data_IF_250411991003
#
_entry.id   IF_250411991003
#
_cell.length_a   1.000
_cell.length_b   1.000
_cell.length_c   1.000
_cell.angle_alpha   90.00
_cell.angle_beta   90.00
_cell.angle_gamma   90.00
#
_symmetry.space_group_name_H-M   'P 1'
#
loop_
_entity.id
_entity.type
_entity.pdbx_description
1 polymer ?
#
# COMPACT_ATOMS: atom_id res chain seq x y z
N UNK A 1 -8.33 -26.76 -24.04
CA UNK A 1 -7.59 -26.02 -22.68
C UNK A 1 -6.19 -25.72 -21.97
N UNK A 2 -5.92 -24.36 -23.47
CA UNK A 2 -4.19 -24.12 -22.81
C UNK A 2 -3.98 -24.25 -21.29
N UNK A 3 -2.84 -24.96 -20.73
CA UNK A 3 -2.62 -24.40 -19.34
C UNK A 3 -1.59 -23.13 -19.51
N UNK A 4 -2.54 -21.98 -19.12
CA UNK A 4 -1.37 -20.70 -18.82
C UNK A 4 -0.03 -21.13 -18.13
N UNK A 5 1.36 -21.25 -18.81
CA UNK A 5 2.42 -21.02 -18.17
C UNK A 5 2.81 -19.71 -17.70
N UNK A 6 2.81 -19.34 -16.49
CA UNK A 6 3.23 -18.03 -15.73
C UNK A 6 4.96 -18.95 -15.29
N UNK A 7 6.21 -17.69 -15.91
CA UNK A 7 7.15 -17.46 -15.39
C UNK A 7 7.40 -16.03 -14.82
N UNK A 8 7.45 -16.02 -13.90
CA UNK A 8 8.01 -14.43 -12.91
C UNK A 8 9.91 -14.38 -12.66
N UNK A 9 10.18 -13.18 -13.14
CA UNK A 9 11.67 -12.74 -13.29
C UNK A 9 12.25 -11.60 -12.74
N UNK A 10 12.36 -11.45 -11.27
CA UNK A 10 13.03 -10.44 -11.19
C UNK A 10 14.31 -9.53 -11.54
N UNK A 11 14.46 -8.50 -12.41
CA UNK A 11 15.06 -7.96 -13.06
C UNK A 11 16.14 -7.48 -12.61
N UNK A 12 16.45 -7.64 -10.83
CA UNK A 12 17.65 -6.83 -10.18
C UNK A 12 18.19 -8.13 -9.86
N UNK A 13 18.23 -9.44 -10.38
CA UNK A 13 18.50 -10.52 -9.94
C UNK A 13 19.68 -10.77 -11.14
N UNK A 14 19.01 -9.91 -12.34
CA UNK A 14 20.04 -10.16 -13.48
C UNK A 14 20.64 -8.85 -13.72
N UNK A 15 22.27 -8.76 -14.04
CA UNK A 15 22.85 -7.89 -14.14
C UNK A 15 22.96 -7.34 -15.93
N UNK A 16 23.00 -5.74 -15.94
CA UNK A 16 22.81 -5.45 -17.67
C UNK A 16 24.42 -5.92 -18.03
N UNK A 17 24.09 -6.75 -19.04
CA UNK A 17 25.62 -7.54 -20.38
C UNK A 17 25.59 -6.55 -20.96
N UNK A 18 25.26 -5.53 -21.66
CA UNK A 18 25.40 -4.48 -22.79
C UNK A 18 24.52 -3.18 -22.85
N UNK A 19 25.24 -2.43 -22.81
CA UNK A 19 25.07 -1.23 -23.13
C UNK A 19 25.63 -0.34 -24.38
N UNK A 20 24.47 -0.04 -25.05
CA UNK A 20 24.85 0.75 -26.44
C UNK A 20 24.75 2.08 -26.51
N UNK A 21 25.32 2.91 -26.58
CA UNK A 21 25.23 4.33 -26.26
C UNK A 21 25.34 5.24 -27.61
N UNK A 22 24.43 5.88 -27.85
CA UNK A 22 24.26 7.11 -28.94
C UNK A 22 24.52 7.72 -28.18
N UNK A 23 24.84 9.06 -29.87
CA UNK A 23 25.26 10.62 -29.92
C UNK A 23 24.48 11.37 -28.89
N UNK A 24 22.97 10.68 -28.81
CA UNK A 24 21.82 12.46 -28.80
C UNK A 24 20.85 11.84 -27.22
N UNK A 25 21.75 11.56 -26.60
CA UNK A 25 21.33 11.44 -25.47
C UNK A 25 20.29 10.12 -25.24
N UNK A 26 20.83 9.03 -25.79
CA UNK A 26 19.95 7.73 -25.54
C UNK A 26 20.87 6.69 -25.73
N UNK A 27 20.63 5.67 -24.36
CA UNK A 27 21.12 4.68 -24.35
C UNK A 27 19.92 3.10 -24.41
N UNK A 28 20.42 2.19 -24.94
CA UNK A 28 20.23 1.07 -25.07
C UNK A 28 20.62 -0.28 -24.21
N UNK A 29 20.15 -0.54 -23.30
CA UNK A 29 20.53 -1.42 -22.28
C UNK A 29 19.90 -2.87 -22.58
N UNK A 30 20.85 -3.86 -22.28
CA UNK A 30 20.41 -5.78 -22.47
C UNK A 30 20.67 -6.08 -21.45
N UNK A 31 19.23 -6.93 -21.36
CA UNK A 31 19.15 -7.95 -20.39
C UNK A 31 19.46 -9.50 -20.64
N UNK A 32 20.42 -10.45 -19.82
CA UNK A 32 19.46 -11.65 -20.27
C UNK A 32 19.03 -12.49 -18.95
N UNK A 33 17.90 -13.04 -19.39
CA UNK A 33 16.83 -13.40 -18.70
C UNK A 33 17.18 -15.20 -18.87
N UNK A 34 17.76 -16.44 -18.15
CA UNK A 34 17.61 -18.08 -18.19
C UNK A 34 16.37 -18.12 -17.87
N UNK A 35 15.28 -19.00 -18.42
CA UNK A 35 13.99 -19.30 -17.51
C UNK A 35 13.85 -20.69 -18.47
N UNK A 36 12.99 -21.43 -17.68
CA UNK A 36 12.34 -22.67 -17.89
C UNK A 36 11.08 -22.42 -18.97
N UNK A 37 11.26 -22.65 -19.67
CA UNK A 37 9.51 -22.89 -20.34
C UNK A 37 8.57 -24.29 -20.84
N UNK A 38 7.61 -24.13 -20.88
CA UNK A 38 7.00 -25.21 -20.97
C UNK A 38 6.33 -25.48 -22.72
N UNK A 39 6.27 -26.26 -22.79
CA UNK A 39 5.07 -26.64 -24.51
C UNK A 39 3.77 -25.62 -24.46
N UNK A 40 3.76 -24.98 -25.39
CA UNK A 40 1.98 -24.25 -25.55
C UNK A 40 2.47 -22.56 -24.96
N UNK A 41 1.78 -21.98 -24.31
CA UNK A 41 2.06 -20.68 -24.27
C UNK A 41 2.61 -20.29 -23.15
N UNK A 42 3.69 -19.64 -22.78
CA UNK A 42 4.40 -19.18 -21.82
C UNK A 42 3.95 -17.19 -21.47
N UNK A 43 3.68 -17.02 -20.53
CA UNK A 43 3.76 -15.62 -19.55
C UNK A 43 4.65 -15.44 -18.83
N UNK A 44 5.91 -15.08 -19.79
CA UNK A 44 7.17 -14.51 -18.59
C UNK A 44 6.41 -12.96 -18.42
N UNK A 45 7.02 -12.85 -17.19
CA UNK A 45 6.51 -11.43 -16.33
C UNK A 45 7.97 -11.08 -15.88
N UNK A 46 8.87 -10.20 -16.07
CA UNK A 46 9.92 -9.26 -15.70
C UNK A 46 9.75 -7.87 -14.88
N UNK A 47 9.61 -8.34 -13.67
CA UNK A 47 9.33 -7.06 -12.46
C UNK A 47 10.64 -6.61 -12.06
N UNK A 48 9.83 -5.15 -11.85
CA UNK A 48 11.16 -4.59 -11.16
C UNK A 48 12.50 -3.91 -12.22
N UNK A 49 11.88 -3.33 -13.53
CA UNK A 49 12.73 -3.12 -14.34
C UNK A 49 12.63 -1.27 -13.81
N UNK A 50 13.68 -0.33 -14.73
CA UNK A 50 13.75 0.93 -14.16
C UNK A 50 12.25 1.57 -14.97
N UNK A 51 12.01 2.71 -13.72
CA UNK A 51 10.58 3.46 -14.25
C UNK A 51 10.87 4.11 -15.20
N UNK A 52 11.59 4.58 -15.67
CA UNK A 52 12.24 5.73 -17.09
C UNK A 52 12.74 4.61 -17.94
N UNK A 53 11.39 3.83 -18.53
CA UNK A 53 11.78 3.17 -19.61
C UNK A 53 10.73 3.68 -21.35
N UNK A 54 11.35 3.72 -22.00
CA UNK A 54 10.75 4.42 -23.11
C UNK A 54 9.77 3.02 -23.79
N UNK A 55 8.49 2.98 -23.93
CA UNK A 55 7.85 1.58 -24.42
C UNK A 55 8.54 1.34 -25.80
N UNK A 56 8.67 2.44 -26.82
CA UNK A 56 8.74 1.88 -28.16
C UNK A 56 10.34 1.25 -28.18
N UNK A 57 10.90 1.53 -27.51
CA UNK A 57 12.57 1.55 -27.41
C UNK A 57 12.51 -0.57 -26.66
N UNK A 58 11.62 -1.32 -26.50
CA UNK A 58 11.52 -2.40 -26.11
C UNK A 58 11.74 -3.36 -26.69
N UNK A 59 12.59 -4.29 -27.07
CA UNK A 59 12.77 -5.18 -27.76
C UNK A 59 12.93 -6.48 -27.08
N UNK A 60 12.73 -7.32 -27.63
CA UNK A 60 12.79 -9.11 -26.69
C UNK A 60 13.33 -10.39 -28.24
N UNK A 61 14.04 -11.03 -27.59
CA UNK A 61 14.58 -12.01 -28.56
C UNK A 61 14.67 -13.37 -27.51
N UNK A 62 14.18 -14.50 -28.28
CA UNK A 62 14.36 -16.01 -27.52
C UNK A 62 15.23 -16.43 -28.02
N UNK A 63 16.23 -17.16 -27.38
CA UNK A 63 17.20 -17.77 -27.67
C UNK A 63 17.29 -19.09 -26.95
N UNK A 64 17.02 -20.07 -27.76
CA UNK A 64 17.30 -21.85 -27.50
C UNK A 64 18.56 -22.41 -27.78
N UNK A 65 19.66 -22.90 -26.97
CA UNK A 65 20.33 -23.75 -27.92
C UNK A 65 19.75 -25.62 -28.28
N UNK A 66 18.97 -25.15 -28.22
CA UNK A 66 17.67 -26.93 -28.80
C UNK A 66 17.36 -26.49 -30.33
N UNK A 67 17.51 -27.56 -30.76
CA UNK A 67 17.14 -27.29 -32.37
C UNK A 67 15.98 -27.80 -32.53
N UNK A 68 15.19 -28.59 -31.66
CA UNK A 68 13.96 -29.33 -31.77
C UNK A 68 12.77 -28.07 -31.11
N UNK A 69 13.63 -26.76 -30.65
CA UNK A 69 12.53 -26.11 -29.80
C UNK A 69 12.34 -25.06 -30.44
N UNK A 70 11.65 -24.65 -30.97
CA UNK A 70 10.84 -23.45 -32.17
C UNK A 70 10.25 -22.56 -30.67
N UNK A 71 10.56 -21.34 -30.57
CA UNK A 71 10.35 -20.21 -29.98
C UNK A 71 9.74 -19.32 -30.61
N UNK A 72 8.47 -18.32 -30.72
CA UNK A 72 8.10 -17.58 -31.24
C UNK A 72 7.07 -16.61 -30.07
N UNK A 73 7.93 -15.56 -30.03
CA UNK A 73 7.44 -13.79 -28.88
C UNK A 73 6.28 -13.68 -30.09
N UNK A 74 4.79 -13.73 -29.24
CA UNK A 74 3.68 -13.78 -29.49
C UNK A 74 3.46 -11.87 -29.74
N UNK A 75 3.30 -12.02 -27.96
CA UNK A 75 3.23 -10.55 -28.02
C UNK A 75 4.37 -9.98 -26.65
N UNK A 76 4.42 -8.62 -26.96
CA UNK A 76 5.50 -7.93 -25.56
C UNK A 76 4.29 -6.88 -24.92
N UNK A 77 4.07 -7.11 -24.06
CA UNK A 77 3.35 -5.54 -22.91
C UNK A 77 4.20 -4.96 -22.02
N UNK A 78 4.28 -3.88 -22.52
CA UNK A 78 4.85 -2.77 -21.51
C UNK A 78 4.00 -2.60 -20.42
N UNK A 79 4.11 -2.85 -18.71
CA UNK A 79 4.02 -2.53 -17.75
C UNK A 79 4.30 -1.06 -17.23
N UNK A 80 3.87 -0.17 -17.23
CA UNK A 80 4.31 1.33 -17.04
C UNK A 80 4.41 0.89 -15.54
N UNK A 81 5.30 2.37 -15.08
CA UNK A 81 5.53 2.06 -13.52
C UNK A 81 3.86 2.50 -13.20
N UNK A 82 3.28 2.44 -11.73
CA UNK A 82 2.20 2.80 -11.51
C UNK A 82 2.44 3.58 -10.97
N UNK A 83 2.31 5.11 -11.21
CA UNK A 83 1.88 6.61 -10.03
C UNK A 83 1.32 6.14 -9.05
N UNK A 84 0.45 4.71 -8.72
CA UNK A 84 -0.40 4.57 -7.55
C UNK A 84 0.40 5.02 -6.73
N UNK A 85 0.27 5.96 -5.87
CA UNK A 85 0.23 5.53 -4.42
C UNK A 85 -0.02 4.90 -3.83
N UNK A 86 0.24 3.42 -3.41
CA UNK A 86 -0.41 2.19 -2.74
C UNK A 86 -1.17 2.85 -1.72
N UNK A 87 -2.71 2.56 -2.11
CA UNK A 87 -3.78 2.40 -1.10
C UNK A 87 -3.39 1.93 -0.24
N UNK A 88 -2.90 2.33 0.52
CA UNK A 88 -2.89 1.32 2.32
C UNK A 88 -3.31 0.15 2.18
N UNK A 89 -2.76 -1.00 2.03
CA UNK A 89 -3.07 -2.27 1.68
C UNK A 89 -3.10 -2.51 3.09
N UNK A 90 -4.27 -2.36 4.19
CA UNK A 90 -4.07 -2.17 5.24
C UNK A 90 -4.15 -3.60 5.88
N UNK A 91 -2.35 -4.14 6.38
CA UNK A 91 -2.44 -5.26 6.88
C UNK A 91 -2.85 -5.51 7.76
N UNK A 92 -4.12 -6.96 8.08
CA UNK A 92 -4.88 -7.58 8.81
C UNK A 92 -3.50 -8.49 9.53
N UNK A 93 -2.40 -7.56 10.13
CA UNK A 93 -1.82 -8.64 11.25
C UNK A 93 -2.22 -8.40 12.41
N UNK A 94 -1.58 -9.06 13.17
CA UNK A 94 -2.26 -9.32 14.58
C UNK A 94 -2.01 -7.94 15.17
N UNK A 95 -0.64 -7.42 15.20
CA UNK A 95 0.02 -6.22 15.29
C UNK A 95 -0.99 -5.38 15.26
N UNK A 96 -1.60 -4.86 14.08
CA UNK A 96 -2.38 -3.69 13.63
C UNK A 96 -3.76 -3.98 14.00
N UNK A 97 -4.27 -5.08 14.23
CA UNK A 97 -5.32 -5.53 15.08
C UNK A 97 -5.02 -5.08 16.54
N UNK A 98 -4.65 -5.35 16.92
CA UNK A 98 -4.41 -4.49 18.31
C UNK A 98 -4.23 -3.63 18.66
N UNK A 99 -3.59 -2.83 17.73
CA UNK A 99 -3.74 -1.13 17.59
C UNK A 99 -5.11 -1.11 17.10
N UNK A 100 -5.81 -1.57 15.99
CA UNK A 100 -7.18 -1.12 16.35
C UNK A 100 -8.28 -1.36 17.04
N UNK A 101 -7.63 -2.35 17.74
CA UNK A 101 -8.67 -2.65 19.05
C UNK A 101 -8.03 -1.22 20.40
N UNK A 102 -7.06 -0.94 20.10
CA UNK A 102 -6.97 -0.31 21.49
C UNK A 102 -7.17 1.29 21.34
N UNK A 103 -7.82 1.44 19.47
CA UNK A 103 -8.07 2.72 18.84
C UNK A 103 -9.70 2.83 19.45
N UNK A 104 -10.01 1.91 19.26
CA UNK A 104 -11.68 1.34 19.78
C UNK A 104 -11.99 1.92 20.53
N UNK A 105 -10.91 1.12 21.58
CA UNK A 105 -11.89 1.05 22.94
C UNK A 105 -11.32 2.60 23.48
N UNK A 106 -10.24 3.41 22.99
CA UNK A 106 -10.10 4.30 23.05
C UNK A 106 -11.52 5.80 23.29
N UNK A 107 -11.95 5.13 21.92
CA UNK A 107 -12.82 6.00 20.96
C UNK A 107 -14.38 6.11 21.48
N UNK A 108 -14.98 4.71 21.87
CA UNK A 108 -15.76 4.24 22.66
C UNK A 108 -15.47 5.01 24.48
N UNK A 109 -14.53 4.93 24.85
CA UNK A 109 -14.52 6.14 26.08
C UNK A 109 -14.28 7.52 26.11
N UNK A 110 -13.81 8.10 24.80
CA UNK A 110 -14.44 8.84 24.54
C UNK A 110 -15.69 9.83 24.46
N UNK A 111 -16.47 8.87 23.62
CA UNK A 111 -18.06 8.64 23.18
C UNK A 111 -18.70 8.58 24.82
N UNK A 112 -18.28 8.09 25.87
CA UNK A 112 -19.07 8.09 27.12
C UNK A 112 -18.66 9.52 27.72
N UNK A 113 -17.42 10.09 27.49
CA UNK A 113 -16.74 11.67 27.96
C UNK A 113 -18.09 12.33 27.80
N UNK A 114 -18.28 12.32 26.27
CA UNK A 114 -18.97 13.29 25.13
C UNK A 114 -20.54 12.96 26.13
N UNK A 115 -21.39 11.53 26.46
CA UNK A 115 -22.45 11.78 27.01
C UNK A 115 -22.50 12.32 27.80
N UNK A 116 -21.41 12.18 29.51
CA UNK A 116 -21.36 12.63 30.38
C UNK A 116 -20.94 14.38 29.85
N UNK A 117 -20.44 15.14 29.32
CA UNK A 117 -20.71 16.41 29.41
C UNK A 117 -22.12 16.62 28.73
N UNK A 118 -22.43 16.02 28.18
CA UNK A 118 -23.77 16.56 27.37
C UNK A 118 -25.04 16.16 28.45
N UNK A 119 -24.90 15.05 29.42
CA UNK A 119 -25.83 15.38 31.00
C UNK A 119 -25.37 16.57 31.59
N UNK A 120 -24.23 16.70 32.16
CA UNK A 120 -24.10 18.27 32.76
C UNK A 120 -24.53 19.19 32.11
N UNK A 121 -24.62 19.55 30.94
CA UNK A 121 -25.62 20.63 30.04
C UNK A 121 -26.77 20.68 30.53
N UNK A 122 -27.34 19.59 30.08
CA UNK A 122 -28.54 18.87 29.90
C UNK A 122 -29.40 19.21 31.67
N UNK A 123 -28.38 19.41 32.40
CA UNK A 123 -28.97 19.83 33.96
C UNK A 123 -28.95 20.47 34.27
N UNK A 124 -27.54 21.65 33.67
CA UNK A 124 -27.66 23.61 33.61
C UNK A 124 -28.70 23.58 32.70
N UNK A 125 -29.25 23.36 31.61
CA UNK A 125 -30.44 23.50 31.12
C UNK A 125 -31.97 23.93 31.90
N UNK A 126 -31.83 22.66 32.57
CA UNK A 126 -33.04 22.14 33.33
C UNK A 126 -33.38 23.15 34.22
N UNK A 127 -32.01 23.45 35.13
CA UNK A 127 -32.20 24.72 36.58
C UNK A 127 -32.31 26.23 35.43
N UNK A 128 -31.76 26.39 34.56
CA UNK A 128 -32.35 27.76 34.06
C UNK A 128 -33.58 27.73 33.21
N UNK A 129 -34.00 26.28 32.56
CA UNK A 129 -35.34 26.48 32.08
C UNK A 129 -36.65 26.54 33.70
N UNK A 130 -35.94 26.49 34.83
CA UNK A 130 -37.09 26.40 35.77
C UNK A 130 -37.56 24.88 36.31
N UNK A 131 -37.08 24.00 35.94
CA UNK A 131 -38.03 22.62 35.49
C UNK A 131 -37.35 21.48 36.84
N UNK A 132 -36.51 22.72 37.79
CA UNK A 132 -36.22 21.73 39.20
C UNK A 132 -36.44 22.67 40.21
N UNK A 133 -38.02 22.31 40.61
CA UNK A 133 -38.43 22.70 41.93
C UNK A 133 -37.54 22.41 43.03
N UNK A 134 -37.92 23.83 43.66
CA UNK A 134 -36.66 23.85 45.61
C UNK A 134 -35.06 23.80 45.25
N UNK A 135 -34.51 24.30 44.11
CA UNK A 135 -33.68 24.87 44.19
C UNK A 135 -33.08 25.70 44.55
N UNK A 136 -32.02 25.91 45.68
CA UNK A 136 -32.15 26.98 46.65
C UNK A 136 -30.59 27.70 45.78
N UNK A 137 -30.33 29.16 46.07
CA UNK A 137 -29.18 29.97 45.50
C UNK A 137 -27.62 29.03 46.22
N UNK A 138 -27.75 28.43 47.10
CA UNK A 138 -26.86 27.41 47.84
C UNK A 138 -26.67 26.63 47.05
N UNK A 139 -27.43 25.95 46.69
CA UNK A 139 -27.28 24.77 45.77
C UNK A 139 -27.31 24.57 44.53
N UNK A 140 -27.26 26.34 44.16
CA UNK A 140 -27.16 26.47 42.60
C UNK A 140 -25.11 26.81 42.67
N UNK A 141 -24.84 27.29 43.04
CA UNK A 141 -23.59 27.45 43.27
C UNK A 141 -22.70 26.54 43.36
N UNK A 142 -23.27 25.91 44.49
CA UNK A 142 -22.80 24.29 45.41
C UNK A 142 -22.11 23.89 43.14
N UNK A 143 -23.33 23.87 42.88
CA UNK A 143 -23.54 22.47 41.32
C UNK A 143 -22.38 23.49 40.64
N UNK A 144 -22.92 24.92 40.54
CA UNK A 144 -21.57 25.22 39.06
C UNK A 144 -20.30 25.28 39.64
N UNK A 145 -20.08 25.73 40.68
CA UNK A 145 -18.59 25.43 41.32
C UNK A 145 -18.10 23.65 41.47
N UNK A 146 -18.80 22.59 41.26
CA UNK A 146 -18.96 21.23 40.94
C UNK A 146 -18.27 21.00 39.33
N UNK A 147 -19.60 21.72 39.06
CA UNK A 147 -19.67 21.34 37.31
C UNK A 147 -17.97 22.38 36.93
N UNK A 148 -17.76 23.41 37.08
CA UNK A 148 -16.53 23.64 36.58
C UNK A 148 -15.20 22.77 36.64
N UNK A 149 -15.17 22.54 37.79
CA UNK A 149 -13.49 21.63 38.48
C UNK A 149 -14.07 20.21 37.63
N UNK A 150 -15.27 19.81 37.57
CA UNK A 150 -15.54 18.51 36.68
C UNK A 150 -15.23 18.33 35.35
N UNK A 151 -15.65 19.71 34.75
CA UNK A 151 -15.65 20.32 32.94
C UNK A 151 -13.95 20.22 32.80
N UNK A 152 -13.50 20.94 33.35
CA UNK A 152 -11.76 20.88 33.55
C UNK A 152 -11.53 19.51 33.48
N UNK A 153 -11.68 18.55 34.08
CA UNK A 153 -10.95 17.10 34.21
C UNK A 153 -11.96 16.49 33.06
N UNK A 154 -12.97 16.47 32.35
CA UNK A 154 -13.36 16.36 31.13
C UNK A 154 -12.78 16.56 30.10
N UNK A 155 -12.19 17.99 29.86
CA UNK A 155 -11.75 18.62 28.94
C UNK A 155 -9.90 18.05 28.25
N UNK A 156 -9.36 17.81 29.60
CA UNK A 156 -8.26 17.67 29.83
C UNK A 156 -8.06 15.96 29.13
N UNK A 157 -8.74 15.77 29.84
CA UNK A 157 -8.89 13.79 29.16
C UNK A 157 -9.65 13.54 27.79
N UNK A 158 -10.62 14.34 27.34
CA UNK A 158 -10.83 14.04 25.91
C UNK A 158 -9.24 14.66 25.13
N UNK A 159 -9.06 15.85 25.38
CA UNK A 159 -7.92 16.43 24.70
C UNK A 159 -6.70 15.44 24.83
N UNK A 160 -6.53 14.54 26.09
CA UNK A 160 -5.56 13.31 25.66
C UNK A 160 -6.02 11.80 25.02
N UNK A 161 -7.34 11.85 24.87
CA UNK A 161 -7.73 10.56 24.32
C UNK A 161 -7.71 11.11 22.75
N UNK A 162 -8.54 11.90 22.10
CA UNK A 162 -7.97 12.35 21.06
C UNK A 162 -7.06 12.42 20.58
N UNK A 163 -5.61 12.94 21.36
CA UNK A 163 -4.10 12.96 20.90
C UNK A 163 -3.76 11.32 20.80
N UNK A 164 -3.97 10.02 21.85
CA UNK A 164 -3.87 9.48 21.53
C UNK A 164 -4.61 8.64 20.36
N UNK A 165 -5.82 8.82 20.02
CA UNK A 165 -6.71 8.29 18.76
C UNK A 165 -5.80 8.47 17.40
N UNK A 166 -5.06 10.12 17.33
CA UNK A 166 -4.31 10.48 16.22
C UNK A 166 -3.20 9.77 15.88
N UNK A 167 -2.22 9.80 17.21
CA UNK A 167 -1.43 8.79 17.29
C UNK A 167 -1.54 7.25 16.60
N UNK A 168 -2.40 7.08 17.05
CA UNK A 168 -2.83 5.11 16.70
C UNK A 168 -3.40 5.26 15.72
N UNK A 169 -3.90 5.94 14.85
CA UNK A 169 -4.34 5.88 13.68
C UNK A 169 -3.18 6.11 12.83
N UNK A 170 -2.45 6.98 13.28
CA UNK A 170 -1.06 7.75 11.79
C UNK A 170 0.01 6.20 12.37
N UNK A 171 0.50 5.12 13.57
CA UNK A 171 1.07 4.15 13.92
C UNK A 171 0.37 3.58 12.39
N UNK A 172 -1.01 2.97 12.93
CA UNK A 172 -1.82 1.93 12.17
C UNK A 172 -1.42 2.52 10.38
N UNK A 173 -1.71 3.32 9.94
CA UNK A 173 -1.29 4.10 8.96
C UNK A 173 0.43 3.77 8.16
N UNK A 174 1.44 4.02 8.87
CA UNK A 174 2.57 3.75 8.64
C UNK A 174 2.69 2.61 8.57
N UNK A 175 2.02 1.32 9.60
CA UNK A 175 2.53 -0.01 9.36
C UNK A 175 1.64 -0.47 8.21
N UNK A 176 0.88 0.01 7.58
CA UNK A 176 0.48 0.17 5.84
C UNK A 176 1.33 0.26 5.45
N UNK A 177 2.09 1.36 5.01
CA UNK A 177 3.08 1.62 4.19
C UNK A 177 4.33 0.92 4.43
N UNK A 178 4.82 0.22 5.50
CA UNK A 178 5.75 -0.19 6.14
C UNK A 178 5.85 -1.96 4.84
N UNK A 179 4.33 -2.40 4.86
CA UNK A 179 4.24 -3.41 3.95
C UNK A 179 4.26 -3.22 2.49
N UNK A 180 3.85 -2.58 1.59
CA UNK A 180 4.23 -2.41 0.33
C UNK A 180 5.38 -2.40 -0.01
N UNK A 181 5.80 -3.23 -0.21
CA UNK A 181 7.68 -3.70 -0.71
C UNK A 181 8.42 -2.44 -0.86
N UNK A 182 9.19 -2.21 -0.28
CA UNK A 182 10.82 -1.45 0.04
C UNK A 182 11.03 -1.26 -2.24
N UNK A 183 9.97 -1.42 -2.99
CA UNK A 183 10.41 -0.89 -4.04
C UNK A 183 10.42 0.53 -4.33
N UNK A 184 12.16 0.47 -4.59
CA UNK A 184 12.70 1.71 -5.04
C UNK A 184 11.60 2.37 -6.16
N UNK A 185 11.37 3.77 -6.12
CA UNK A 185 10.48 4.24 -7.19
C UNK A 185 10.83 4.43 -8.47
N UNK A 186 12.74 4.20 -8.71
CA UNK A 186 13.43 4.12 -9.42
C UNK A 186 13.04 2.58 -10.28
N UNK A 187 12.20 1.95 -9.95
CA UNK A 187 12.06 0.23 -10.41
C UNK A 187 10.96 -0.55 -10.39
N UNK A 188 10.30 0.24 -11.04
CA UNK A 188 8.35 0.12 -10.75
C UNK A 188 7.67 -0.62 -12.03
N UNK A 189 8.63 -0.30 -13.73
CA UNK A 189 8.09 -1.16 -14.54
C UNK A 189 8.55 -2.44 -14.54
N UNK A 190 7.52 -3.37 -15.64
CA UNK A 190 7.59 -4.90 -15.66
C UNK A 190 7.25 -4.49 -17.62
N UNK A 191 7.83 -6.19 -17.74
CA UNK A 191 7.63 -6.41 -19.10
C UNK A 191 6.84 -7.95 -19.15
N UNK A 192 5.96 -7.77 -19.88
CA UNK A 192 5.47 -9.47 -20.00
C UNK A 192 5.66 -9.88 -21.02
N UNK A 193 6.27 -11.07 -21.55
CA UNK A 193 6.37 -11.19 -22.79
C UNK A 193 5.52 -12.56 -23.14
N UNK A 194 5.22 -12.84 -24.04
CA UNK A 194 4.05 -14.38 -24.78
C UNK A 194 4.50 -15.32 -25.41
N UNK A 195 5.23 -16.21 -24.61
CA UNK A 195 6.01 -17.06 -25.41
C UNK A 195 5.74 -18.13 -25.93
N UNK A 196 5.27 -18.32 -27.08
CA UNK A 196 4.86 -20.03 -27.70
C UNK A 196 6.46 -20.87 -28.01
N UNK A 197 5.98 -21.56 -26.94
CA UNK A 197 7.03 -22.61 -27.37
C UNK A 197 6.66 -23.86 -27.46
N UNK A 198 7.17 -24.70 -28.84
CA UNK A 198 6.79 -25.93 -29.46
C UNK A 198 6.83 -26.87 -28.47
N UNK A 199 8.08 -27.16 -27.93
CA UNK A 199 8.70 -28.01 -26.88
C UNK A 199 9.16 -27.49 -25.59
N UNK A 200 8.76 -27.60 -24.47
CA UNK A 200 9.62 -27.08 -23.38
C UNK A 200 11.01 -27.30 -22.85
N UNK A 201 11.91 -26.04 -21.93
CA UNK A 201 13.49 -26.43 -22.02
C UNK A 201 13.77 -24.80 -21.62
N UNK A 202 14.87 -24.96 -21.47
CA UNK A 202 15.78 -23.70 -20.97
C UNK A 202 15.71 -22.83 -22.35
N UNK A 203 15.30 -21.73 -21.90
CA UNK A 203 15.69 -20.55 -22.95
C UNK A 203 16.26 -19.29 -22.14
N UNK A 204 16.88 -18.56 -23.50
CA UNK A 204 17.54 -17.40 -22.76
C UNK A 204 16.56 -16.52 -23.36
N UNK A 205 15.97 -15.26 -22.60
CA UNK A 205 15.19 -14.37 -22.71
C UNK A 205 16.14 -13.00 -23.02
N UNK A 206 16.34 -12.86 -24.35
CA UNK A 206 17.21 -10.63 -24.20
C UNK A 206 16.37 -10.16 -24.28
N UNK A 207 15.99 -9.33 -23.26
CA UNK A 207 15.08 -8.04 -23.39
C UNK A 207 16.63 -6.70 -23.28
N UNK A 208 15.99 -5.76 -24.31
CA UNK A 208 16.57 -5.10 -24.71
C UNK A 208 15.65 -3.50 -24.61
N UNK A 209 16.07 -2.50 -23.85
CA UNK A 209 15.40 -1.28 -23.18
C UNK A 209 15.80 0.07 -23.70
N UNK A 210 15.82 1.22 -23.46
CA UNK A 210 16.50 2.77 -23.24
C UNK A 210 15.37 3.92 -22.50
#
# INVERSE_FOLDING_TARGET
MTADNKVEVDARDHPIVGVTVYQSNRAIMQRRFPVEVKSGQNDIVVKYLPSVLESDSIRVEAETTSYSQALTVFDVVYTAPTTYTPTPTMPDTPEVEALREEKSEKEMYLETLERDEALLNGYSDSLRDGRVEHATSESLISFMGMRHEKQKELWKEKRQLEKDIRGLGHQITLMGFKKVEDIPYALRSGVTVVLLAEEGGPVELVLSYG
#
